data_IF_487215669559
#
_entry.id   IF_487215669559
#
_cell.length_a   1.000
_cell.length_b   1.000
_cell.length_c   1.000
_cell.angle_alpha   90.00
_cell.angle_beta   90.00
_cell.angle_gamma   90.00
#
_symmetry.space_group_name_H-M   'P 1'
#
loop_
_entity.id
_entity.type
_entity.pdbx_description
1 polymer ?
#
# COMPACT_ATOMS: atom_id res chain seq x y z
N UNK A 1 5.82 1.83 -28.79
CA UNK A 1 5.09 2.42 -27.66
C UNK A 1 5.77 2.44 -25.99
N UNK A 2 5.89 1.03 -25.61
CA UNK A 2 6.94 0.97 -25.22
C UNK A 2 8.10 1.16 -24.58
N UNK A 3 8.52 1.49 -25.66
CA UNK A 3 10.23 1.73 -25.90
C UNK A 3 10.32 3.68 -25.34
N UNK A 4 9.53 4.39 -25.62
CA UNK A 4 9.07 5.76 -24.83
C UNK A 4 8.82 5.47 -23.28
N UNK A 5 7.74 4.84 -23.18
CA UNK A 5 8.18 4.32 -21.33
C UNK A 5 8.93 4.15 -20.95
N UNK A 6 9.72 3.09 -21.54
CA UNK A 6 11.11 2.55 -20.71
C UNK A 6 12.33 3.54 -20.61
N UNK A 7 11.93 4.57 -21.40
CA UNK A 7 13.06 5.74 -21.62
C UNK A 7 12.36 6.63 -20.34
N UNK A 8 11.54 6.84 -20.60
CA UNK A 8 11.01 7.70 -19.29
C UNK A 8 11.29 7.04 -17.80
N UNK A 9 10.81 5.78 -17.77
CA UNK A 9 11.15 5.28 -16.55
C UNK A 9 12.09 5.33 -16.02
N UNK A 10 13.21 4.64 -17.19
CA UNK A 10 15.19 4.90 -16.55
C UNK A 10 15.30 6.18 -16.70
N UNK A 11 14.93 7.36 -17.22
CA UNK A 11 15.13 8.70 -16.36
C UNK A 11 14.89 9.03 -15.04
N UNK A 12 13.62 8.96 -14.90
CA UNK A 12 13.17 8.60 -13.57
C UNK A 12 13.79 8.61 -12.50
N UNK A 13 13.97 6.67 -12.64
CA UNK A 13 15.14 6.29 -11.97
C UNK A 13 16.56 7.10 -11.50
N UNK A 14 17.22 7.58 -12.58
CA UNK A 14 18.75 8.16 -12.61
C UNK A 14 18.17 9.04 -11.87
N UNK A 15 17.05 10.32 -11.91
CA UNK A 15 16.79 11.78 -11.31
C UNK A 15 16.64 11.32 -9.79
N UNK A 16 16.23 10.01 -9.71
CA UNK A 16 15.13 10.25 -8.22
C UNK A 16 16.44 10.13 -7.20
N UNK A 17 16.38 10.38 -5.77
CA UNK A 17 17.55 10.99 -4.92
C UNK A 17 17.42 9.30 -3.96
N UNK A 18 16.21 8.70 -3.88
CA UNK A 18 16.51 7.40 -3.65
C UNK A 18 15.46 6.46 -4.16
N UNK A 19 15.73 5.48 -4.64
CA UNK A 19 15.22 4.32 -5.81
C UNK A 19 13.79 4.20 -5.12
N UNK A 20 12.63 4.22 -5.91
CA UNK A 20 11.68 3.60 -5.25
C UNK A 20 11.57 1.83 -5.22
N UNK A 21 11.31 1.90 -3.36
CA UNK A 21 11.06 0.87 -2.75
C UNK A 21 9.85 -0.40 -3.76
N UNK A 22 8.94 -0.21 -4.01
CA UNK A 22 7.93 -0.96 -4.73
C UNK A 22 8.26 -0.95 -6.05
N UNK A 23 9.27 -0.59 -6.82
CA UNK A 23 9.72 -0.98 -8.13
C UNK A 23 10.16 -1.83 -8.00
N UNK A 24 11.03 -2.45 -6.79
CA UNK A 24 11.86 -4.03 -6.67
C UNK A 24 10.83 -4.83 -6.32
N UNK A 25 10.45 -5.83 -7.04
CA UNK A 25 9.80 -7.14 -6.19
C UNK A 25 10.55 -7.73 -5.54
N UNK A 26 11.80 -8.34 -5.21
CA UNK A 26 12.28 -8.63 -4.31
C UNK A 26 12.01 -7.91 -2.91
N UNK A 27 12.11 -6.65 -3.01
CA UNK A 27 11.39 -6.15 -1.77
C UNK A 27 9.98 -6.09 -1.43
N UNK A 28 9.17 -6.11 -2.22
CA UNK A 28 8.00 -6.88 -2.03
C UNK A 28 7.60 -7.86 -1.42
N UNK A 29 8.15 -8.73 -2.02
CA UNK A 29 8.12 -10.25 -1.56
C UNK A 29 8.73 -10.16 0.17
N UNK A 30 9.77 -9.63 0.58
CA UNK A 30 9.59 -9.33 1.74
C UNK A 30 8.70 -8.62 2.43
N UNK A 31 8.21 -7.38 2.07
CA UNK A 31 7.53 -7.36 2.81
C UNK A 31 6.32 -8.22 2.84
N UNK A 32 5.48 -8.79 1.88
CA UNK A 32 4.64 -9.75 2.07
C UNK A 32 5.23 -10.89 2.93
N UNK A 33 6.17 -11.36 3.42
CA UNK A 33 6.42 -12.44 4.28
C UNK A 33 6.70 -11.90 5.60
N UNK A 34 6.94 -10.54 5.83
CA UNK A 34 6.90 -9.81 7.29
C UNK A 34 5.57 -9.60 7.84
N UNK A 35 4.70 -9.29 6.76
CA UNK A 35 3.26 -9.46 6.94
C UNK A 35 2.66 -10.48 7.43
N UNK A 36 2.87 -12.05 6.51
CA UNK A 36 2.45 -12.99 6.84
C UNK A 36 3.37 -13.58 8.24
N UNK A 37 4.11 -13.30 8.57
CA UNK A 37 4.80 -13.46 10.18
C UNK A 37 4.17 -13.01 11.14
N UNK A 38 4.15 -11.36 11.25
CA UNK A 38 3.25 -10.76 11.70
C UNK A 38 2.13 -10.93 12.58
N UNK A 39 1.03 -11.76 11.53
CA UNK A 39 -0.24 -11.68 11.42
C UNK A 39 -1.17 -11.58 12.11
N UNK A 40 -1.28 -10.05 12.39
CA UNK A 40 -1.68 -9.07 12.73
C UNK A 40 -3.28 -9.17 11.95
N UNK A 41 -4.39 -8.54 12.59
CA UNK A 41 -6.14 -8.42 12.37
C UNK A 41 -5.99 -8.01 10.69
N UNK A 42 -6.26 -8.56 9.82
CA UNK A 42 -6.23 -8.23 8.72
C UNK A 42 -5.34 -8.29 7.42
N UNK A 43 -4.48 -9.15 8.17
CA UNK A 43 -2.91 -9.41 7.44
C UNK A 43 -3.28 -9.88 6.26
N UNK A 44 -4.28 -10.75 6.07
CA UNK A 44 -4.37 -11.66 4.73
C UNK A 44 -5.22 -10.57 3.72
N UNK A 45 -5.69 -9.67 3.76
CA UNK A 45 -5.61 -8.59 2.96
C UNK A 45 -4.98 -7.50 2.39
N UNK A 46 -3.99 -6.90 3.36
CA UNK A 46 -2.80 -6.47 2.98
C UNK A 46 -1.72 -7.65 2.37
N UNK A 47 -1.93 -8.54 2.63
CA UNK A 47 -1.27 -9.95 1.73
C UNK A 47 -1.54 -9.67 0.30
N UNK A 48 -2.61 -9.82 0.12
CA UNK A 48 -3.57 -9.83 -0.94
C UNK A 48 -3.20 -8.23 -2.20
N UNK A 49 -3.30 -7.69 -1.36
CA UNK A 49 -2.98 -6.00 -1.81
C UNK A 49 -1.36 -5.94 -2.23
N UNK A 50 -0.63 -6.28 -1.59
CA UNK A 50 0.96 -5.98 -1.76
C UNK A 50 1.19 -7.44 -2.98
N UNK A 51 0.64 -8.59 -2.99
CA UNK A 51 0.81 -9.76 -3.63
C UNK A 51 0.40 -9.04 -5.48
N UNK A 52 -0.84 -8.30 -5.31
CA UNK A 52 -1.34 -7.28 -6.64
C UNK A 52 0.30 -6.10 -7.14
N UNK A 53 0.43 -5.77 -5.87
CA UNK A 53 1.18 -4.96 -5.97
C UNK A 53 2.98 -5.22 -6.62
N UNK A 54 3.34 -6.67 -6.32
CA UNK A 54 4.12 -7.41 -6.88
C UNK A 54 4.11 -8.12 -8.31
N UNK A 55 2.60 -7.88 -8.71
CA UNK A 55 2.75 -8.36 -10.33
C UNK A 55 2.70 -6.92 -10.84
N UNK A 56 2.60 -5.90 -10.43
CA UNK A 56 3.07 -4.55 -11.07
C UNK A 56 3.85 -4.75 -11.34
N UNK A 57 4.96 -4.18 -9.79
CA UNK A 57 6.60 -3.66 -10.14
C UNK A 57 7.20 -5.16 -10.94
N UNK A 58 6.81 -6.46 -11.41
CA UNK A 58 7.23 -7.39 -12.17
C UNK A 58 7.21 -6.79 -13.45
N UNK A 59 5.62 -6.32 -13.96
CA UNK A 59 5.94 -5.71 -15.29
C UNK A 59 6.44 -4.32 -15.43
N UNK A 60 6.79 -3.37 -14.41
CA UNK A 60 7.47 -2.21 -14.94
C UNK A 60 9.11 -2.77 -14.88
N UNK A 61 9.23 -3.86 -13.98
CA UNK A 61 10.72 -4.18 -14.52
C UNK A 61 10.76 -4.42 -16.11
N UNK A 62 10.31 -5.19 -16.32
CA UNK A 62 10.15 -5.37 -17.46
C UNK A 62 10.34 -4.77 -18.64
N UNK A 63 9.26 -3.59 -18.34
CA UNK A 63 9.03 -2.61 -19.28
C UNK A 63 10.21 -1.44 -19.32
N UNK A 64 10.82 -1.39 -18.25
CA UNK A 64 12.23 -0.44 -17.95
C UNK A 64 13.64 -1.45 -18.86
N UNK A 65 13.56 -2.91 -18.49
CA UNK A 65 14.62 -3.64 -19.12
C UNK A 65 14.16 -3.81 -20.99
N UNK A 66 13.28 -3.18 -21.27
CA UNK A 66 12.78 -3.45 -22.70
C UNK A 66 11.93 -4.54 -23.32
N UNK A 67 11.94 -5.90 -22.17
CA UNK A 67 11.40 -6.70 -22.27
C UNK A 67 9.86 -6.53 -22.97
N UNK A 68 9.36 -7.88 -23.96
CA UNK A 68 8.28 -7.82 -24.53
C UNK A 68 7.41 -8.39 -23.67
N UNK A 69 6.59 -7.31 -23.23
CA UNK A 69 5.17 -7.69 -22.67
C UNK A 69 4.03 -8.89 -22.88
N UNK A 70 3.68 -10.01 -22.92
CA UNK A 70 2.61 -10.55 -22.67
C UNK A 70 0.71 -9.79 -23.17
N UNK A 71 0.17 -10.62 -23.39
CA UNK A 71 -1.38 -9.76 -23.67
C UNK A 71 -1.96 -9.63 -22.68
N UNK A 72 -1.40 -10.67 -21.39
CA UNK A 72 -2.17 -10.69 -20.31
C UNK A 72 -1.46 -9.72 -19.01
N UNK A 73 -0.52 -9.28 -19.53
CA UNK A 73 0.64 -8.61 -18.57
C UNK A 73 0.14 -6.69 -19.05
N UNK A 74 -0.41 -6.88 -20.23
CA UNK A 74 -0.85 -5.70 -20.72
C UNK A 74 -1.92 -5.35 -20.09
N UNK A 75 -3.02 -6.10 -19.93
CA UNK A 75 -4.28 -6.58 -19.10
C UNK A 75 -4.12 -5.91 -17.84
N UNK A 76 -3.35 -6.21 -17.12
CA UNK A 76 -2.89 -6.08 -15.90
C UNK A 76 -2.52 -4.83 -15.22
N UNK A 77 -1.77 -3.92 -16.08
CA UNK A 77 -2.09 -2.56 -16.05
C UNK A 77 -3.59 -1.79 -15.63
N UNK A 78 -3.18 -1.20 -14.29
CA UNK A 78 -4.40 -0.70 -13.60
C UNK A 78 -3.83 0.84 -14.38
N UNK A 79 -4.81 1.42 -15.51
CA UNK A 79 -5.98 2.78 -15.47
C UNK A 79 -6.39 2.99 -14.34
N UNK A 80 -5.72 3.45 -13.18
CA UNK A 80 -6.02 4.64 -12.29
C UNK A 80 -5.42 4.50 -10.79
N UNK A 81 -4.71 5.43 -10.58
CA UNK A 81 -4.10 5.50 -9.68
C UNK A 81 -5.80 5.89 -9.32
N UNK A 82 -6.46 4.97 -8.19
CA UNK A 82 -8.04 4.87 -7.82
C UNK A 82 -7.03 6.12 -6.08
N UNK A 83 -7.39 7.35 -6.47
CA UNK A 83 -7.30 8.16 -4.87
C UNK A 83 -8.51 7.24 -4.12
N UNK A 84 -7.21 6.49 -3.54
CA UNK A 84 -7.67 6.39 -2.46
C UNK A 84 -7.29 7.99 -1.67
N UNK A 85 -8.37 8.91 -2.14
CA UNK A 85 -8.91 10.00 -0.95
C UNK A 85 -8.64 9.14 0.50
N UNK A 86 -7.08 9.33 1.61
CA UNK A 86 -7.77 8.62 2.44
C UNK A 86 -8.74 9.13 3.69
N UNK A 87 -9.76 7.95 3.46
CA UNK A 87 -11.18 8.61 3.87
C UNK A 87 -10.72 8.79 5.14
N UNK A 88 -11.07 10.52 5.67
CA UNK A 88 -10.95 10.69 6.95
C UNK A 88 -11.11 9.53 8.06
N UNK A 89 -10.34 8.82 9.29
CA UNK A 89 -10.56 8.03 10.27
C UNK A 89 -11.91 8.92 10.53
N UNK A 90 -12.96 8.39 9.94
CA UNK A 90 -14.16 9.06 10.91
C UNK A 90 -14.95 7.94 11.48
N UNK A 91 -14.49 8.96 12.85
CA UNK A 91 -14.81 8.16 14.27
C UNK A 91 -16.43 7.82 13.86
N UNK A 92 -16.43 6.62 14.15
CA UNK A 92 -17.82 6.08 14.27
C UNK A 92 -18.39 6.61 15.36
N UNK A 93 -19.04 7.80 15.15
CA UNK A 93 -19.95 8.04 16.71
C UNK A 93 -20.26 7.28 17.68
N UNK A 94 -19.14 6.85 18.19
CA UNK A 94 -19.20 6.25 19.63
C UNK A 94 -20.04 7.28 20.24
N UNK A 95 -21.38 7.62 20.14
CA UNK A 95 -22.16 8.56 21.05
C UNK A 95 -22.39 7.95 22.96
N UNK A 96 -20.67 8.34 23.22
CA UNK A 96 -20.66 8.11 24.32
C UNK A 96 -20.29 9.24 24.52
N UNK A 97 -21.59 10.56 25.24
CA UNK A 97 -21.51 10.98 25.57
C UNK A 97 -20.56 12.12 26.57
N UNK A 98 -19.91 12.82 26.47
CA UNK A 98 -18.48 13.78 26.83
C UNK A 98 -18.55 13.87 28.25
N UNK A 99 -20.01 13.92 28.74
CA UNK A 99 -20.53 13.84 30.06
C UNK A 99 -20.07 13.05 31.07
N UNK A 100 -20.05 11.35 30.07
CA UNK A 100 -20.46 10.46 30.38
C UNK A 100 -18.74 9.67 31.43
N UNK A 101 -17.69 10.00 30.40
CA UNK A 101 -16.32 9.48 30.88
C UNK A 101 -16.01 10.37 31.84
N UNK A 102 -15.87 11.91 32.30
CA UNK A 102 -15.76 12.62 32.91
C UNK A 102 -16.34 12.13 34.61
N UNK A 103 -17.94 11.44 34.50
CA UNK A 103 -18.36 11.51 35.46
C UNK A 103 -17.79 10.21 36.05
N UNK A 104 -17.51 9.48 35.33
CA UNK A 104 -16.78 8.02 35.84
C UNK A 104 -15.34 7.97 36.16
N UNK A 105 -14.55 8.69 35.58
CA UNK A 105 -13.12 9.09 36.15
C UNK A 105 -13.14 10.07 37.65
N UNK A 106 -13.93 10.91 38.04
CA UNK A 106 -14.50 11.63 39.10
C UNK A 106 -15.24 10.62 40.40
N UNK A 107 -15.96 9.64 39.32
CA UNK A 107 -16.46 8.72 40.63
C UNK A 107 -15.79 7.59 41.06
N UNK A 108 -14.48 7.18 40.72
CA UNK A 108 -13.50 6.37 40.84
C UNK A 108 -12.34 6.72 42.04
N UNK A 109 -12.20 8.44 42.44
CA UNK A 109 -11.15 9.07 43.41
C UNK A 109 -11.61 9.15 44.72
N UNK A 110 -13.11 8.80 44.49
CA UNK A 110 -14.09 9.05 46.32
C UNK A 110 -14.26 7.73 46.99
N UNK A 111 -13.79 6.41 46.27
CA UNK A 111 -13.62 5.20 47.25
C UNK A 111 -12.66 5.06 48.34
N UNK A 112 -12.32 5.59 49.03
CA UNK A 112 -11.59 4.97 50.33
C UNK A 112 -12.70 4.70 51.23
#
# INVERSE_FOLDING_TARGET
MTDKMAKSLRRLQEIALRPDPLSTPGYIELLIESEKQECKPGYKKRVAELENVLGQAVIVNKVTKGEPLTDEERKMLPIEAEKQECKPLTNQEHKMSLGSIFQKWLGLQTKK
#
